data_IF_162966135335
#
_entry.id   IF_162966135335
#
_cell.length_a   1.000
_cell.length_b   1.000
_cell.length_c   1.000
_cell.angle_alpha   90.00
_cell.angle_beta   90.00
_cell.angle_gamma   90.00
#
_symmetry.space_group_name_H-M   'P 1'
#
loop_
_entity.id
_entity.type
_entity.pdbx_description
1 polymer ?
#
# COMPACT_ATOMS: atom_id res chain seq x y z
N UNK A 1 -2.59 4.03 -8.68
CA UNK A 1 -2.74 5.03 -10.06
C UNK A 1 -1.03 4.40 -10.02
N UNK A 2 -0.86 4.77 -11.58
CA UNK A 2 0.71 4.50 -11.81
C UNK A 2 1.08 5.40 -11.96
N UNK A 3 2.49 5.91 -11.92
CA UNK A 3 3.28 7.50 -11.62
C UNK A 3 3.30 7.82 -12.85
N UNK A 4 3.85 6.84 -14.05
CA UNK A 4 3.92 6.76 -15.40
C UNK A 4 2.86 7.89 -16.15
N UNK A 5 3.81 8.83 -16.71
CA UNK A 5 3.63 9.93 -17.35
C UNK A 5 3.20 11.50 -16.54
N UNK A 6 3.58 11.14 -14.89
CA UNK A 6 3.13 12.15 -13.84
C UNK A 6 4.57 13.06 -13.86
N UNK A 7 4.36 14.20 -13.71
CA UNK A 7 5.34 15.50 -13.75
C UNK A 7 5.98 15.21 -12.22
N UNK A 8 6.66 15.40 -11.58
CA UNK A 8 6.89 14.95 -10.15
C UNK A 8 8.35 16.17 -10.02
N UNK A 9 8.24 17.15 -9.02
CA UNK A 9 9.16 17.96 -8.43
C UNK A 9 9.62 16.84 -6.93
N UNK A 10 10.95 16.91 -6.83
CA UNK A 10 11.49 16.74 -5.74
C UNK A 10 12.48 17.58 -5.38
N UNK A 11 11.91 17.93 -4.11
CA UNK A 11 12.44 18.98 -3.02
C UNK A 11 13.54 18.78 -1.89
N UNK A 12 14.63 19.22 -2.06
CA UNK A 12 15.80 18.90 -1.42
C UNK A 12 16.12 19.81 -0.13
N UNK A 13 16.30 18.97 1.32
CA UNK A 13 16.81 20.11 2.16
C UNK A 13 17.80 19.59 2.67
N UNK A 14 18.81 20.58 3.27
CA UNK A 14 20.05 20.16 3.83
C UNK A 14 20.21 19.17 4.82
N UNK A 15 19.94 18.05 5.54
CA UNK A 15 19.85 17.49 6.25
C UNK A 15 20.81 15.67 5.76
N UNK A 16 21.00 14.92 6.44
CA UNK A 16 21.70 13.75 6.15
C UNK A 16 20.92 12.77 5.29
N UNK A 17 19.40 12.81 6.11
CA UNK A 17 18.58 11.83 4.95
C UNK A 17 18.77 11.91 3.56
N UNK A 18 19.31 13.59 3.13
CA UNK A 18 19.79 13.39 1.52
C UNK A 18 19.79 12.31 0.67
N UNK A 19 21.02 11.83 1.40
CA UNK A 19 21.48 11.07 0.65
C UNK A 19 20.64 9.33 -0.22
N UNK A 20 20.04 8.91 0.64
CA UNK A 20 18.66 8.19 0.24
C UNK A 20 17.96 9.19 -1.04
N UNK A 21 17.81 10.38 -0.94
CA UNK A 21 17.03 11.19 -2.37
C UNK A 21 17.51 10.49 -3.73
N UNK A 22 18.53 10.27 -4.18
CA UNK A 22 18.70 9.35 -5.41
C UNK A 22 18.21 8.41 -6.00
N UNK A 23 17.99 7.30 -4.53
CA UNK A 23 17.04 5.99 -4.65
C UNK A 23 15.54 6.54 -4.83
N UNK A 24 14.95 7.68 -4.18
CA UNK A 24 13.93 7.64 -4.33
C UNK A 24 13.30 8.47 -5.70
N UNK A 25 14.34 9.37 -6.27
CA UNK A 25 14.38 9.53 -7.73
C UNK A 25 14.25 8.52 -8.77
N UNK A 26 15.24 7.59 -8.80
CA UNK A 26 15.35 6.30 -9.22
C UNK A 26 13.84 5.74 -9.38
N UNK A 27 13.24 4.93 -8.21
CA UNK A 27 12.37 4.51 -7.76
C UNK A 27 11.12 5.36 -8.65
N UNK A 28 10.88 6.79 -8.48
CA UNK A 28 9.87 7.46 -9.41
C UNK A 28 9.88 7.34 -11.09
N UNK A 29 11.41 7.40 -11.39
CA UNK A 29 11.63 7.68 -12.69
C UNK A 29 11.49 5.88 -12.82
N UNK A 30 11.88 5.17 -12.58
CA UNK A 30 11.73 3.86 -13.32
C UNK A 30 9.52 2.99 -12.92
N UNK A 31 8.85 3.89 -12.06
CA UNK A 31 7.45 3.96 -12.11
C UNK A 31 6.56 4.59 -13.45
N UNK A 32 7.96 5.66 -14.27
CA UNK A 32 7.14 6.10 -15.51
C UNK A 32 7.05 7.39 -14.82
N UNK A 33 7.27 8.14 -14.38
CA UNK A 33 7.32 9.52 -13.63
C UNK A 33 8.54 10.55 -14.35
N UNK A 34 8.39 11.73 -14.74
CA UNK A 34 9.54 12.67 -14.92
C UNK A 34 9.70 13.13 -13.76
N UNK A 35 10.70 13.42 -13.39
CA UNK A 35 11.06 13.83 -12.51
C UNK A 35 12.49 15.12 -12.58
N UNK A 36 11.77 16.46 -11.76
CA UNK A 36 13.24 17.87 -12.03
C UNK A 36 13.07 17.78 -10.36
N UNK A 37 14.07 18.73 -9.63
CA UNK A 37 14.74 18.54 -8.77
C UNK A 37 14.93 20.19 -8.35
N UNK A 38 14.32 20.40 -7.14
CA UNK A 38 14.75 21.69 -6.46
C UNK A 38 15.69 21.43 -5.30
N UNK A 39 16.59 22.42 -4.62
CA UNK A 39 17.04 21.89 -3.67
C UNK A 39 17.54 23.38 -2.85
N UNK A 40 17.82 22.90 -1.49
CA UNK A 40 18.66 24.27 -1.02
C UNK A 40 19.99 24.35 -1.38
N UNK A 41 20.91 25.17 -0.69
CA UNK A 41 22.23 25.27 -1.39
C UNK A 41 22.96 24.07 -0.30
N UNK A 42 22.58 24.00 1.64
CA UNK A 42 23.10 22.89 1.99
C UNK A 42 22.73 21.35 1.44
N UNK A 43 21.37 21.21 1.22
CA UNK A 43 21.08 19.75 0.21
C UNK A 43 22.57 19.32 -0.05
N UNK A 44 23.41 20.35 -1.38
CA UNK A 44 24.33 19.98 -2.06
C UNK A 44 25.75 19.63 -1.21
N UNK A 45 25.74 19.31 -0.14
CA UNK A 45 26.66 19.60 1.11
C UNK A 45 26.38 17.48 1.40
N UNK A 46 25.76 17.00 0.93
CA UNK A 46 24.48 15.42 1.42
C UNK A 46 24.88 15.04 -0.38
N UNK A 47 24.47 15.55 -0.99
CA UNK A 47 24.48 14.61 -2.21
C UNK A 47 24.98 16.04 -3.62
N UNK A 48 25.43 15.52 -4.07
CA UNK A 48 26.29 16.16 -6.01
C UNK A 48 24.83 16.33 -6.55
N UNK A 49 24.99 18.08 -6.81
CA UNK A 49 24.23 18.28 -8.29
C UNK A 49 24.36 17.19 -9.52
N UNK A 50 25.68 16.60 -9.46
CA UNK A 50 25.87 15.53 -10.69
C UNK A 50 25.35 14.24 -9.72
N UNK A 51 24.97 14.02 -8.96
CA UNK A 51 24.44 12.84 -8.89
C UNK A 51 22.80 12.57 -9.02
N UNK A 52 22.13 13.94 -8.60
CA UNK A 52 20.79 14.27 -8.78
C UNK A 52 20.49 14.73 -10.25
N UNK A 53 21.11 15.28 -10.82
CA UNK A 53 20.75 15.62 -12.34
C UNK A 53 21.02 14.29 -13.09
N UNK A 54 22.42 13.04 -12.82
CA UNK A 54 22.56 11.57 -12.97
C UNK A 54 21.11 10.96 -13.34
N UNK A 55 20.64 10.88 -11.81
CA UNK A 55 19.35 10.16 -11.54
C UNK A 55 18.10 10.51 -12.07
N UNK A 56 17.83 11.92 -12.07
CA UNK A 56 16.70 12.79 -12.54
C UNK A 56 16.35 12.30 -14.57
N UNK A 57 17.97 12.65 -15.23
CA UNK A 57 18.00 12.72 -16.11
C UNK A 57 17.54 14.74 -16.21
N UNK A 58 17.59 15.40 -15.13
CA UNK A 58 17.28 16.62 -15.69
C UNK A 58 18.08 17.59 -14.77
N UNK A 59 18.14 18.96 -15.29
CA UNK A 59 18.94 19.87 -13.98
C UNK A 59 18.79 19.84 -13.09
N UNK A 60 19.04 19.90 -12.34
CA UNK A 60 19.03 20.45 -10.84
C UNK A 60 18.89 22.23 -10.85
N UNK A 61 17.75 22.51 -10.34
CA UNK A 61 17.60 23.99 -9.56
C UNK A 61 17.84 24.49 -8.06
N UNK A 62 19.07 25.17 -8.00
CA UNK A 62 19.65 25.31 -6.93
C UNK A 62 20.25 26.46 -6.57
N UNK A 63 19.72 27.49 -7.37
CA UNK A 63 19.95 28.94 -7.34
C UNK A 63 19.16 29.62 -8.03
N UNK A 64 18.14 30.02 -7.61
CA UNK A 64 16.98 31.86 -8.27
C UNK A 64 18.01 32.84 -8.92
N UNK A 65 19.20 33.01 -9.22
CA UNK A 65 19.58 34.05 -9.81
C UNK A 65 20.74 33.11 -11.11
N UNK A 66 20.44 31.73 -11.11
CA UNK A 66 21.00 30.91 -12.03
C UNK A 66 21.00 31.40 -13.30
N UNK A 67 21.90 31.76 -14.32
CA UNK A 67 21.30 32.06 -16.06
C UNK A 67 20.40 31.23 -16.42
N UNK A 68 19.44 31.72 -17.45
CA UNK A 68 18.30 30.78 -17.65
C UNK A 68 17.94 31.38 -19.06
N UNK A 69 18.74 29.79 -20.01
CA UNK A 69 18.66 29.98 -21.35
C UNK A 69 17.33 30.48 -22.32
N UNK A 70 15.89 30.28 -21.27
CA UNK A 70 14.78 30.89 -22.01
C UNK A 70 14.17 31.58 -21.10
N UNK A 71 13.33 32.58 -21.32
CA UNK A 71 12.82 33.30 -20.94
C UNK A 71 11.67 33.27 -19.51
N UNK A 72 11.75 32.32 -19.02
CA UNK A 72 10.79 31.88 -17.66
C UNK A 72 11.97 31.44 -16.74
N UNK A 73 11.22 32.28 -15.45
CA UNK A 73 11.64 31.78 -14.57
C UNK A 73 11.60 30.23 -13.71
N UNK A 74 12.66 29.43 -13.50
CA UNK A 74 12.17 28.24 -12.79
C UNK A 74 11.35 27.55 -11.95
N UNK A 75 11.29 28.94 -10.69
CA UNK A 75 10.64 29.01 -9.49
C UNK A 75 9.00 29.18 -10.16
N UNK A 76 8.45 29.67 -11.19
CA UNK A 76 7.17 29.59 -12.21
C UNK A 76 7.11 28.31 -13.01
N UNK A 77 7.83 27.87 -14.03
CA UNK A 77 8.14 27.27 -14.58
C UNK A 77 8.09 25.73 -14.05
N UNK A 78 8.61 25.32 -13.21
CA UNK A 78 8.40 24.18 -12.08
C UNK A 78 7.24 23.62 -11.57
N UNK A 79 6.55 24.85 -11.09
CA UNK A 79 4.88 24.57 -10.85
C UNK A 79 4.05 24.38 -11.23
N UNK A 80 3.91 24.93 -12.54
CA UNK A 80 3.43 25.21 -13.86
C UNK A 80 3.44 23.35 -14.32
N UNK A 81 5.06 23.21 -14.54
CA UNK A 81 4.94 21.56 -14.97
C UNK A 81 4.40 20.68 -13.94
N UNK A 82 4.41 20.62 -13.13
CA UNK A 82 4.53 19.26 -12.17
C UNK A 82 3.02 19.31 -11.55
N UNK A 83 2.93 17.97 -12.02
CA UNK A 83 1.18 17.46 -11.23
C UNK A 83 1.56 17.49 -9.50
N UNK A 84 2.43 16.71 -9.07
CA UNK A 84 2.26 16.87 -7.53
C UNK A 84 4.38 17.38 -7.20
N UNK A 85 4.70 17.91 -6.04
CA UNK A 85 5.66 18.34 -5.18
C UNK A 85 6.13 17.15 -4.05
N UNK A 86 7.24 16.71 -3.99
CA UNK A 86 7.58 16.23 -2.85
C UNK A 86 8.59 16.57 -2.00
N UNK A 87 8.67 17.20 -0.78
CA UNK A 87 9.89 17.72 0.23
C UNK A 87 10.36 17.07 1.44
N UNK A 88 11.68 15.99 0.64
CA UNK A 88 12.11 15.34 1.20
C UNK A 88 14.07 15.20 1.26
N UNK A 89 14.72 15.52 1.93
CA UNK A 89 13.83 15.66 3.44
C UNK A 89 13.91 16.69 3.54
N UNK A 90 12.81 17.09 4.77
CA UNK A 90 12.18 18.35 5.08
C UNK A 90 13.02 18.82 6.39
N UNK A 91 13.72 19.22 6.78
CA UNK A 91 14.30 19.70 7.80
C UNK A 91 13.26 21.16 8.64
N UNK A 92 13.86 20.96 9.70
CA UNK A 92 13.04 22.20 11.11
C UNK A 92 13.22 23.23 9.90
N UNK A 93 14.35 23.54 9.44
CA UNK A 93 14.69 25.12 9.22
C UNK A 93 13.89 25.50 7.73
N UNK A 94 13.42 24.55 6.94
CA UNK A 94 12.25 24.65 5.72
C UNK A 94 10.92 24.48 6.79
N UNK A 95 10.66 23.51 7.30
CA UNK A 95 9.13 23.57 7.93
C UNK A 95 8.94 25.23 8.66
N UNK A 96 9.81 25.66 9.09
CA UNK A 96 9.81 26.93 9.41
C UNK A 96 9.91 28.02 8.36
N UNK A 97 10.62 28.10 7.59
CA UNK A 97 10.52 29.05 6.76
C UNK A 97 8.69 28.91 5.63
N UNK A 98 8.42 27.48 5.58
CA UNK A 98 7.14 27.38 4.73
C UNK A 98 6.01 27.71 5.50
N UNK A 99 6.24 27.82 7.09
CA UNK A 99 4.89 28.44 8.10
C UNK A 99 4.81 29.91 7.68
N UNK A 100 5.97 30.05 7.91
CA UNK A 100 6.28 31.89 7.65
C UNK A 100 6.28 32.53 6.26
N UNK A 101 5.87 31.66 5.10
CA UNK A 101 6.16 32.12 4.19
C UNK A 101 7.41 32.70 3.73
N UNK A 102 8.56 32.04 4.15
CA UNK A 102 9.73 32.89 3.85
C UNK A 102 10.11 31.92 2.36
N UNK A 103 10.52 32.63 1.42
CA UNK A 103 11.20 31.99 0.28
C UNK A 103 12.27 32.70 -0.64
N UNK A 104 13.58 32.36 0.38
CA UNK A 104 14.87 33.23 0.30
C UNK A 104 16.11 31.97 -0.56
N UNK A 105 15.15 31.29 -0.86
CA UNK A 105 16.28 30.13 -1.78
C UNK A 105 15.60 29.29 -2.71
N UNK A 106 16.41 28.16 -3.85
CA UNK A 106 15.48 27.97 -4.82
C UNK A 106 13.99 26.62 -4.82
N UNK A 107 14.79 26.01 -3.55
CA UNK A 107 13.92 25.13 -2.50
C UNK A 107 12.35 25.91 -2.42
N UNK A 108 12.84 26.88 -1.38
CA UNK A 108 11.64 27.79 -0.81
C UNK A 108 10.62 28.58 -1.22
N UNK A 109 11.04 28.94 -2.40
CA UNK A 109 10.85 30.11 -3.98
C UNK A 109 9.78 29.12 -4.38
N UNK A 110 9.88 28.07 -5.24
CA UNK A 110 9.40 27.26 -5.53
C UNK A 110 8.11 26.49 -4.67
N UNK A 111 8.20 26.06 -3.81
CA UNK A 111 7.28 25.78 -2.53
C UNK A 111 6.22 26.63 -2.29
N UNK A 112 6.42 27.85 -2.36
CA UNK A 112 5.41 29.15 -1.91
C UNK A 112 4.59 28.78 -3.48
N UNK A 113 5.36 28.59 -4.79
CA UNK A 113 4.62 29.24 -5.53
C UNK A 113 3.79 28.26 -6.27
N UNK A 114 3.85 26.23 -5.31
CA UNK A 114 3.09 24.90 -5.65
C UNK A 114 2.26 25.00 -4.74
N UNK A 115 2.72 25.66 -3.36
CA UNK A 115 1.82 25.11 -2.57
C UNK A 115 0.13 25.20 -2.33
N UNK A 116 -0.66 26.19 -2.94
CA UNK A 116 -1.46 26.66 -3.03
C UNK A 116 -2.51 26.32 -4.62
N UNK A 117 -1.36 25.57 -5.17
CA UNK A 117 -2.27 24.37 -6.07
C UNK A 117 -1.83 23.16 -6.63
N UNK A 118 -1.21 22.91 -6.07
CA UNK A 118 -0.19 21.52 -6.60
C UNK A 118 -0.41 20.16 -5.08
N UNK A 119 -0.69 19.05 -5.39
CA UNK A 119 -0.67 18.54 -3.98
C UNK A 119 0.90 18.42 -4.06
N UNK A 120 0.98 18.22 -2.62
CA UNK A 120 2.32 18.26 -2.15
C UNK A 120 2.65 17.27 -1.25
N UNK A 121 3.72 16.76 -0.81
CA UNK A 121 3.98 15.72 0.26
C UNK A 121 5.22 16.56 0.73
N UNK A 122 5.48 15.98 2.49
CA UNK A 122 6.15 16.69 3.25
C UNK A 122 6.62 15.69 3.93
N UNK A 123 7.97 15.16 3.34
CA UNK A 123 8.61 14.62 4.55
C UNK A 123 9.32 15.24 5.65
N UNK A 124 9.22 15.10 6.98
CA UNK A 124 10.12 15.52 7.89
C UNK A 124 11.23 14.83 8.44
N UNK A 125 12.40 15.79 8.43
CA UNK A 125 13.29 14.58 9.25
C UNK A 125 14.81 15.72 9.83
N UNK A 126 14.56 14.79 10.97
CA UNK A 126 15.67 15.77 11.71
C UNK A 126 15.46 15.18 12.98
N UNK A 127 17.01 16.13 14.22
CA UNK A 127 17.00 15.30 15.52
C UNK A 127 15.47 14.69 15.91
N UNK A 128 15.42 14.30 17.31
CA UNK A 128 14.35 13.94 18.19
C UNK A 128 14.12 15.41 19.01
N UNK A 129 14.79 16.13 19.00
CA UNK A 129 14.84 16.97 20.59
C UNK A 129 14.38 18.18 18.95
N UNK A 130 14.89 18.37 18.28
CA UNK A 130 14.16 19.56 17.08
C UNK A 130 12.73 19.30 16.64
N UNK A 131 12.49 17.82 16.33
CA UNK A 131 11.07 17.35 15.81
C UNK A 131 10.20 17.83 17.40
N UNK A 132 10.74 17.66 18.50
CA UNK A 132 9.65 17.84 19.70
C UNK A 132 9.56 19.33 20.13
N UNK A 133 10.96 20.17 19.54
CA UNK A 133 10.92 21.60 19.73
C UNK A 133 9.37 22.19 19.23
N UNK A 134 8.61 23.12 19.89
CA UNK A 134 7.85 24.20 20.38
C UNK A 134 7.43 24.64 18.67
N UNK A 135 8.84 25.35 18.39
CA UNK A 135 8.26 26.21 17.34
C UNK A 135 8.18 24.95 15.99
N UNK A 136 9.05 23.81 15.69
CA UNK A 136 8.44 23.23 14.81
C UNK A 136 7.65 22.35 14.73
N UNK A 137 6.74 22.02 16.12
CA UNK A 137 5.42 21.57 16.10
C UNK A 137 4.88 22.87 15.55
N UNK A 138 4.89 23.86 15.96
CA UNK A 138 3.82 25.39 15.28
C UNK A 138 3.84 24.83 13.95
N UNK A 139 5.20 25.20 13.47
CA UNK A 139 5.40 25.01 12.22
C UNK A 139 4.25 23.76 11.52
N UNK A 140 4.57 22.63 12.14
CA UNK A 140 3.38 22.16 10.99
C UNK A 140 2.15 21.88 11.30
N UNK A 141 1.51 22.24 12.34
CA UNK A 141 0.41 22.22 12.48
C UNK A 141 -0.22 23.17 11.48
N UNK A 142 0.33 24.43 11.24
CA UNK A 142 0.03 25.67 10.54
C UNK A 142 0.22 24.72 9.08
N UNK A 143 1.36 23.60 8.89
CA UNK A 143 1.48 23.12 7.60
C UNK A 143 0.54 22.11 7.22
N UNK A 144 -0.02 21.55 7.72
CA UNK A 144 -1.04 20.28 8.10
C UNK A 144 -2.13 21.10 7.71
N UNK A 145 -2.60 21.98 8.17
CA UNK A 145 -4.39 22.87 7.55
C UNK A 145 -4.23 23.48 6.05
N UNK A 146 -2.76 23.46 5.34
CA UNK A 146 -2.95 24.05 3.77
C UNK A 146 -3.38 22.79 3.62
N UNK A 147 -5.02 23.23 2.48
CA UNK A 147 -5.51 22.64 1.47
C UNK A 147 -4.25 21.45 0.17
N UNK A 148 -4.20 20.60 0.06
CA UNK A 148 -3.20 19.39 -0.42
C UNK A 148 -2.17 18.99 0.07
N UNK A 149 -1.75 19.96 1.37
CA UNK A 149 -0.52 19.72 1.73
C UNK A 149 -0.98 18.04 2.85
N UNK A 150 0.01 17.06 2.41
CA UNK A 150 0.31 16.13 3.19
C UNK A 150 1.83 15.82 4.08
N UNK A 151 1.55 15.92 5.38
CA UNK A 151 2.98 16.01 5.88
C UNK A 151 2.63 14.71 6.81
N UNK A 152 4.09 13.58 6.09
CA UNK A 152 4.16 12.53 6.72
C UNK A 152 4.76 13.03 8.65
N UNK A 153 4.51 11.51 9.18
CA UNK A 153 5.14 11.60 10.65
C UNK A 153 6.29 11.31 10.34
N UNK A 154 7.39 11.54 11.22
CA UNK A 154 9.10 10.41 10.51
C UNK A 154 8.87 9.58 11.86
N UNK A 155 9.81 8.78 11.13
CA UNK A 155 9.99 7.17 11.44
C UNK A 155 10.70 7.39 12.79
N UNK A 156 10.29 6.36 13.64
CA UNK A 156 11.08 5.98 14.79
C UNK A 156 12.22 5.00 14.51
N UNK A 157 13.30 5.40 15.39
CA UNK A 157 14.70 4.39 15.15
C UNK A 157 15.60 5.04 15.44
N UNK A 158 17.01 4.31 15.65
CA UNK A 158 18.46 4.69 15.83
C UNK A 158 18.11 6.17 14.57
N UNK A 159 18.84 7.52 15.01
CA UNK A 159 19.24 8.56 14.52
C UNK A 159 20.90 8.65 14.05
N UNK A 160 21.49 9.57 13.47
CA UNK A 160 22.60 9.71 12.88
C UNK A 160 23.41 10.34 14.39
N UNK A 161 23.05 10.93 15.33
CA UNK A 161 23.54 11.40 16.22
C UNK A 161 23.56 9.73 17.71
N UNK A 162 23.39 8.67 17.07
CA UNK A 162 23.33 7.82 18.25
C UNK A 162 22.31 7.61 19.18
N UNK A 163 21.32 8.38 19.79
CA UNK A 163 19.74 8.26 20.10
C UNK A 163 18.76 7.38 19.26
N UNK A 164 18.34 6.85 19.92
CA UNK A 164 16.97 6.37 19.44
C UNK A 164 15.88 7.00 19.73
N UNK A 165 14.80 7.30 18.41
CA UNK A 165 13.77 8.38 18.81
C UNK A 165 13.31 8.72 17.27
N UNK A 166 11.88 9.49 17.39
CA UNK A 166 11.42 9.95 16.25
C UNK A 166 11.92 10.85 15.70
N UNK A 167 12.19 11.31 14.35
CA UNK A 167 12.74 12.28 13.56
C UNK A 167 13.37 11.47 12.16
N UNK A 168 13.56 9.92 11.64
CA UNK A 168 13.76 9.72 10.68
C UNK A 168 12.78 9.82 9.55
N UNK A 169 13.80 10.02 8.36
CA UNK A 169 12.75 10.22 7.22
C UNK A 169 12.08 8.65 6.92
N UNK A 170 10.70 8.48 6.48
CA UNK A 170 10.19 7.73 6.10
C UNK A 170 11.11 6.78 5.10
N UNK A 171 10.33 5.66 4.99
CA UNK A 171 10.94 4.22 3.81
C UNK A 171 10.73 5.40 2.16
N UNK A 172 11.70 5.02 1.39
CA UNK A 172 11.04 5.01 0.10
C UNK A 172 10.18 4.53 -0.54
N UNK A 173 9.32 3.33 -0.19
CA UNK A 173 8.01 3.08 -0.28
C UNK A 173 7.10 3.45 -0.03
N UNK A 174 7.33 4.12 1.45
CA UNK A 174 6.16 5.27 1.73
C UNK A 174 5.98 6.75 1.83
N UNK A 175 7.35 7.50 1.24
CA UNK A 175 7.55 8.42 0.39
C UNK A 175 6.55 8.41 -0.97
N UNK A 176 7.08 6.97 -1.63
CA UNK A 176 6.35 6.93 -3.07
C UNK A 176 4.84 6.41 -3.11
N UNK A 177 4.42 5.57 -1.67
CA UNK A 177 3.04 5.82 -1.62
C UNK A 177 2.00 7.17 -1.21
N UNK A 178 3.00 7.85 -0.66
CA UNK A 178 2.32 8.80 -0.16
C UNK A 178 2.29 10.20 -1.48
N UNK A 179 3.14 10.04 -2.33
CA UNK A 179 3.12 10.71 -3.46
C UNK A 179 1.85 10.26 -4.78
N UNK A 180 1.67 8.95 -4.71
CA UNK A 180 0.63 8.12 -4.79
C UNK A 180 -0.93 8.76 -4.55
N UNK A 181 -0.80 8.52 -3.17
CA UNK A 181 -2.29 8.86 -2.59
C UNK A 181 -2.48 10.27 -2.44
N UNK A 182 -1.58 11.56 -2.73
CA UNK A 182 -1.57 12.97 -3.01
C UNK A 182 -2.25 13.36 -4.25
N UNK A 183 -1.86 12.50 -5.15
CA UNK A 183 -2.21 12.49 -6.74
C UNK A 183 -3.68 11.73 -7.19
N UNK A 184 -4.23 10.86 -6.19
CA UNK A 184 -5.20 10.08 -6.70
C UNK A 184 -6.28 10.51 -6.35
N UNK A 185 -7.47 10.37 -6.72
CA UNK A 185 -8.73 11.20 -6.41
C UNK A 185 -9.54 10.51 -5.49
N UNK A 186 -9.74 11.48 -4.48
CA UNK A 186 -10.62 10.96 -3.24
C UNK A 186 -11.91 10.48 -3.13
N UNK A 187 -12.15 9.09 -4.33
CA UNK A 187 -13.59 9.00 -4.43
C UNK A 187 -14.28 7.94 -3.72
N UNK A 188 -13.17 7.48 -2.18
CA UNK A 188 -13.21 6.94 -1.47
C UNK A 188 -13.55 7.65 -0.06
N UNK A 189 -13.30 8.64 -0.25
CA UNK A 189 -13.20 9.60 1.39
C UNK A 189 -14.35 9.30 2.11
N UNK A 190 -14.33 8.66 3.59
CA UNK A 190 -14.92 8.11 4.21
C UNK A 190 -15.52 7.49 4.04
N UNK A 191 -15.25 6.08 3.44
CA UNK A 191 -15.95 4.31 3.12
C UNK A 191 -14.69 3.82 4.28
N UNK A 192 -15.40 3.10 4.82
CA UNK A 192 -14.95 1.66 5.62
C UNK A 192 -14.97 0.72 4.74
N UNK A 193 -13.54 0.60 4.26
CA UNK A 193 -13.66 -1.22 3.38
C UNK A 193 -12.82 -1.89 4.34
N UNK A 194 -13.54 -3.94 4.59
CA UNK A 194 -13.26 -4.53 5.02
C UNK A 194 -12.25 -5.32 3.40
N UNK A 195 -11.08 -5.74 4.15
CA UNK A 195 -10.52 -6.66 3.14
C UNK A 195 -9.52 -7.52 3.58
N UNK A 196 -9.65 -8.84 3.16
CA UNK A 196 -9.14 -10.14 3.82
C UNK A 196 -7.96 -10.12 2.34
N UNK A 197 -6.70 -10.73 3.27
CA UNK A 197 -5.67 -11.07 2.59
C UNK A 197 -4.75 -12.32 2.99
N UNK A 198 -3.68 -12.98 2.07
CA UNK A 198 -3.16 -14.15 2.65
C UNK A 198 -3.86 -15.61 2.49
N UNK A 199 -3.41 -16.32 2.93
CA UNK A 199 -3.47 -17.79 2.87
C UNK A 199 -4.14 -18.05 4.40
N UNK A 200 -5.04 -18.81 5.02
CA UNK A 200 -5.26 -19.34 6.03
C UNK A 200 -4.01 -20.75 6.72
N UNK A 201 -3.43 -20.23 8.05
CA UNK A 201 -2.96 -21.50 8.06
C UNK A 201 -3.87 -22.66 9.29
N UNK A 202 -4.00 -23.86 8.52
CA UNK A 202 -4.80 -24.54 9.78
C UNK A 202 -4.20 -25.69 10.21
N UNK A 203 -3.87 -25.76 11.83
CA UNK A 203 -2.64 -26.62 12.58
C UNK A 203 -3.27 -27.97 12.06
N UNK A 204 -2.13 -28.74 12.55
CA UNK A 204 -1.90 -30.18 12.70
C UNK A 204 -1.83 -30.65 13.97
N UNK A 205 -0.64 -30.04 14.45
CA UNK A 205 -0.06 -29.76 15.70
C UNK A 205 0.62 -28.39 15.57
N UNK A 206 1.55 -28.48 16.98
CA UNK A 206 1.97 -26.60 17.60
C UNK A 206 3.43 -26.60 15.88
N UNK A 207 3.48 -27.52 15.10
CA UNK A 207 4.78 -27.68 14.04
C UNK A 207 4.20 -27.35 12.54
N UNK A 208 3.23 -27.98 12.29
CA UNK A 208 2.65 -28.42 10.65
C UNK A 208 1.60 -27.98 10.92
N UNK A 209 1.24 -27.36 9.89
CA UNK A 209 -0.46 -27.15 9.31
C UNK A 209 -0.84 -27.15 7.81
N UNK A 210 -1.86 -26.82 7.65
CA UNK A 210 -2.67 -26.81 6.22
C UNK A 210 -2.62 -25.83 5.36
N UNK A 211 -2.42 -24.71 4.67
CA UNK A 211 -2.72 -24.00 3.79
C UNK A 211 -2.33 -23.69 2.89
N UNK A 212 -2.87 -22.46 1.95
CA UNK A 212 -2.72 -22.43 0.75
C UNK A 212 -1.81 -21.63 -0.18
N UNK A 213 -1.15 -21.53 -1.46
CA UNK A 213 -0.15 -20.56 -1.62
C UNK A 213 -0.14 -19.34 -1.65
N UNK A 214 -1.62 -18.94 -1.44
CA UNK A 214 -1.40 -17.34 -1.32
C UNK A 214 -0.83 -16.72 -0.78
N UNK A 215 -0.01 -15.30 -0.93
CA UNK A 215 0.73 -14.48 -0.77
C UNK A 215 0.60 -13.68 0.11
N UNK A 216 -1.03 -13.05 0.04
CA UNK A 216 -1.58 -12.00 -0.14
C UNK A 216 -1.16 -10.79 -0.71
N UNK A 217 -0.45 -10.71 -1.96
CA UNK A 217 0.15 -9.63 -2.43
C UNK A 217 -1.50 -8.88 -2.74
N UNK A 218 -2.05 -9.60 -3.47
CA UNK A 218 -3.55 -8.55 -4.07
C UNK A 218 -4.36 -8.13 -3.48
N UNK A 219 -4.64 -8.97 -1.79
CA UNK A 219 -5.33 -8.12 -0.64
C UNK A 219 -4.94 -6.80 -0.36
N UNK A 220 -3.49 -7.17 -0.37
CA UNK A 220 -2.57 -5.73 -0.02
C UNK A 220 -2.17 -4.92 -1.14
N UNK A 221 -2.44 -5.05 -2.37
CA UNK A 221 -2.65 -3.90 -3.66
C UNK A 221 -4.41 -3.61 -3.75
N UNK A 222 -4.98 -4.49 -3.53
CA UNK A 222 -6.62 -3.79 -3.24
C UNK A 222 -6.47 -2.61 -1.66
N UNK A 223 -5.79 -3.30 -0.66
CA UNK A 223 -5.81 -2.16 0.37
C UNK A 223 -5.28 -0.88 0.59
N UNK A 224 -4.15 -0.95 -0.31
CA UNK A 224 -3.32 0.35 -0.86
C UNK A 224 -4.24 0.85 -1.54
N UNK A 225 -5.06 0.99 -2.65
CA UNK A 225 -5.81 1.23 -3.62
C UNK A 225 -6.88 2.13 -3.50
N UNK A 226 -7.88 1.32 -2.03
CA UNK A 226 -8.58 1.60 -1.36
C UNK A 226 -8.07 3.24 -0.53
N UNK A 227 -7.15 2.85 0.39
CA UNK A 227 -6.52 3.70 1.37
C UNK A 227 -6.26 5.40 0.27
N UNK A 228 -5.45 4.72 -1.35
CA UNK A 228 -5.11 6.32 -1.50
C UNK A 228 -6.65 7.28 -2.32
N UNK A 229 -7.27 6.22 -2.76
CA UNK A 229 -8.60 6.78 -2.88
C UNK A 229 -9.65 7.45 -1.94
N UNK A 230 -8.51 7.57 -0.43
CA UNK A 230 -9.17 8.16 1.12
C UNK A 230 -10.04 7.32 1.86
N UNK A 231 -10.25 5.88 1.27
CA UNK A 231 -10.86 4.80 2.55
C UNK A 231 -10.23 4.42 3.89
N UNK A 232 -10.90 4.20 4.63
CA UNK A 232 -10.64 3.40 6.23
C UNK A 232 -10.34 1.78 5.54
N UNK A 233 -9.00 1.79 6.09
CA UNK A 233 -9.31 0.09 5.33
C UNK A 233 -8.76 -0.90 6.72
N UNK A 234 -10.00 -1.94 6.97
CA UNK A 234 -9.50 -2.78 7.60
C UNK A 234 -9.13 -3.82 7.00
N UNK A 235 -8.07 -4.05 7.22
CA UNK A 235 -7.02 -5.33 6.25
C UNK A 235 -7.07 -6.44 7.10
N UNK A 236 -7.78 -7.70 7.07
CA UNK A 236 -7.48 -9.08 7.83
C UNK A 236 -7.04 -10.16 7.31
N UNK A 237 -5.79 -10.35 7.80
CA UNK A 237 -4.49 -11.10 7.40
C UNK A 237 -4.58 -12.62 7.55
N UNK A 238 -4.69 -13.56 6.88
CA UNK A 238 -3.46 -14.87 7.17
C UNK A 238 -2.58 -14.78 7.32
N UNK A 239 -1.52 -15.64 6.84
CA UNK A 239 -0.11 -16.01 6.40
C UNK A 239 0.22 -14.76 5.68
N UNK A 240 1.11 -13.77 5.40
CA UNK A 240 1.58 -13.39 4.48
C UNK A 240 2.69 -12.76 4.71
N UNK A 241 3.80 -12.43 4.14
CA UNK A 241 5.30 -12.39 3.66
C UNK A 241 5.77 -10.76 3.85
N UNK A 242 4.68 -10.24 2.71
CA UNK A 242 5.13 -8.69 2.39
C UNK A 242 4.70 -7.66 3.23
N UNK A 243 5.83 -6.81 2.96
CA UNK A 243 5.07 -5.47 4.31
C UNK A 243 4.38 -4.82 3.61
N UNK A 244 3.94 -3.58 4.21
CA UNK A 244 2.64 -2.75 3.73
C UNK A 244 3.24 -1.27 4.04
N UNK A 245 3.58 -1.03 3.10
CA UNK A 245 3.25 0.91 3.13
C UNK A 245 1.78 1.54 3.25
N UNK A 246 2.07 2.31 4.93
CA UNK A 246 0.87 2.92 5.37
C UNK A 246 1.14 4.33 5.22
N UNK A 247 1.49 5.19 4.69
CA UNK A 247 2.01 6.49 5.39
C UNK A 247 1.04 7.18 5.84
N UNK A 248 -0.29 7.18 6.01
CA UNK A 248 -1.39 8.03 6.74
C UNK A 248 -2.08 7.23 7.41
N UNK A 249 -1.79 6.02 7.96
CA UNK A 249 -2.34 5.69 8.38
C UNK A 249 -3.81 4.56 8.83
N UNK A 250 -3.84 4.84 7.27
CA UNK A 250 -5.71 4.64 6.49
C UNK A 250 -5.59 3.16 6.41
N UNK A 251 -4.71 1.94 6.58
CA UNK A 251 -5.10 0.99 6.97
C UNK A 251 -4.75 0.29 8.13
N UNK A 252 -5.54 -0.42 8.96
CA UNK A 252 -5.75 -1.00 10.19
C UNK A 252 -5.37 -2.50 10.04
N UNK A 253 -4.51 -3.08 10.23
CA UNK A 253 -4.10 -5.06 10.18
C UNK A 253 -4.67 -5.51 11.06
N UNK A 254 -5.58 -6.53 11.03
CA UNK A 254 -5.79 -7.58 11.98
C UNK A 254 -5.34 -8.75 11.52
N UNK A 255 -4.46 -9.46 12.46
CA UNK A 255 -3.60 -10.91 12.01
C UNK A 255 -4.73 -11.91 12.33
N UNK A 256 -5.42 -13.03 11.23
CA UNK A 256 -6.46 -13.71 11.62
C UNK A 256 -5.78 -14.70 10.70
N UNK A 257 -4.58 -15.83 11.26
CA UNK A 257 -4.24 -16.89 10.71
C UNK A 257 -4.65 -18.32 10.36
N UNK A 258 -5.90 -18.38 11.13
CA UNK A 258 -6.93 -19.38 10.87
C UNK A 258 -8.08 -19.26 10.13
N UNK A 259 -8.81 -19.82 9.67
CA UNK A 259 -10.06 -19.25 8.96
C UNK A 259 -10.86 -19.24 9.62
N UNK A 260 -11.11 -19.70 11.17
CA UNK A 260 -12.10 -19.45 12.50
C UNK A 260 -11.98 -17.76 12.90
N UNK A 261 -10.38 -18.01 13.16
CA UNK A 261 -10.14 -16.32 13.43
C UNK A 261 -10.40 -14.93 12.67
N UNK A 262 -10.25 -15.62 11.07
CA UNK A 262 -10.57 -14.80 9.79
C UNK A 262 -12.30 -14.71 10.17
N UNK A 263 -12.75 -15.55 10.46
CA UNK A 263 -14.05 -15.30 10.58
C UNK A 263 -14.74 -14.66 11.47
N UNK A 264 -14.47 -15.03 12.62
CA UNK A 264 -14.64 -13.82 13.53
C UNK A 264 -14.13 -12.22 13.71
N UNK A 265 -12.82 -12.37 12.93
CA UNK A 265 -12.58 -10.96 12.62
C UNK A 265 -13.38 -10.41 11.75
N UNK A 266 -13.99 -10.84 10.26
CA UNK A 266 -15.09 -10.52 9.79
C UNK A 266 -16.14 -9.77 9.85
N UNK A 267 -16.59 -10.64 10.75
CA UNK A 267 -18.26 -10.90 11.12
C UNK A 267 -18.13 -9.81 12.40
N UNK A 268 -16.79 -9.34 12.85
CA UNK A 268 -16.85 -8.52 14.15
C UNK A 268 -17.17 -7.08 13.58
N UNK A 269 -16.38 -7.08 12.36
CA UNK A 269 -15.69 -6.01 11.64
C UNK A 269 -17.15 -5.53 11.16
N UNK A 270 -18.04 -6.43 10.25
CA UNK A 270 -19.00 -6.45 8.95
C UNK A 270 -19.75 -5.08 9.45
N UNK A 271 -20.30 -4.89 10.14
CA UNK A 271 -21.41 -4.04 10.85
C UNK A 271 -20.99 -2.70 10.58
N UNK A 272 -20.12 -2.38 10.83
CA UNK A 272 -19.08 -1.14 10.64
C UNK A 272 -18.86 -0.90 9.40
N UNK A 273 -18.93 -1.62 8.25
CA UNK A 273 -18.03 -1.17 7.11
C UNK A 273 -19.14 -0.95 5.85
N UNK A 274 -18.55 -0.17 4.99
CA UNK A 274 -19.65 0.10 3.22
C UNK A 274 -19.78 -1.19 2.42
N UNK A 275 -18.26 -1.65 2.83
CA UNK A 275 -17.92 -2.77 1.85
C UNK A 275 -17.22 -3.87 1.71
N UNK A 276 -16.79 -5.25 1.56
CA UNK A 276 -15.78 -5.85 1.54
C UNK A 276 -15.48 -6.34 0.44
N UNK A 277 -14.30 -6.66 0.36
CA UNK A 277 -13.67 -7.41 -0.63
C UNK A 277 -12.73 -8.64 -0.23
N UNK A 278 -13.77 -9.72 -0.39
CA UNK A 278 -13.05 -10.95 0.13
C UNK A 278 -11.84 -11.44 -0.36
N UNK A 279 -10.63 -11.28 -0.62
CA UNK A 279 -9.26 -11.52 -1.48
C UNK A 279 -8.08 -13.18 -0.94
N UNK A 280 -8.83 -13.37 0.68
CA UNK A 280 -8.26 -14.10 1.17
C UNK A 280 -7.94 -15.75 0.56
N UNK A 281 -7.36 -16.13 0.89
CA UNK A 281 -7.25 -17.64 0.64
C UNK A 281 -7.62 -18.91 1.37
N UNK A 282 -8.97 -18.62 1.64
CA UNK A 282 -9.33 -19.11 3.71
C UNK A 282 -9.34 -21.06 2.86
N UNK A 283 -8.70 -21.80 3.86
CA UNK A 283 -8.56 -23.22 3.45
C UNK A 283 -10.33 -23.63 3.73
N UNK A 284 -11.05 -24.78 2.89
CA UNK A 284 -11.69 -24.80 3.02
C UNK A 284 -12.28 -26.14 4.36
N UNK A 285 -11.32 -26.49 4.46
CA UNK A 285 -11.45 -27.65 5.49
C UNK A 285 -9.56 -27.55 6.74
N UNK A 286 -10.27 -27.79 7.88
CA UNK A 286 -9.54 -27.80 8.74
C UNK A 286 -9.52 -29.06 9.45
N UNK A 287 -8.35 -29.50 10.30
CA UNK A 287 -8.37 -31.10 11.19
C UNK A 287 -9.39 -30.94 11.99
N UNK A 288 -9.76 -31.86 12.05
CA UNK A 288 -11.32 -32.41 13.37
C UNK A 288 -10.70 -31.70 14.30
N UNK A 289 -9.44 -32.08 14.76
CA UNK A 289 -8.45 -32.42 16.24
C UNK A 289 -7.07 -32.30 16.10
N UNK A 290 -6.45 -31.10 15.99
CA UNK A 290 -5.28 -31.02 16.19
C UNK A 290 -4.74 -31.26 17.19
N UNK A 291 -3.32 -31.99 16.85
CA UNK A 291 -2.42 -32.38 18.31
C UNK A 291 -2.17 -31.82 19.06
N UNK A 292 -2.36 -31.32 20.27
CA UNK A 292 -1.58 -30.91 21.11
C UNK A 292 -0.04 -30.26 21.38
N UNK A 293 0.06 -31.89 21.33
CA UNK A 293 2.18 -32.50 20.71
C UNK A 293 2.49 -32.69 19.77
N UNK A 294 3.47 -32.51 18.97
CA UNK A 294 3.84 -32.59 17.88
C UNK A 294 3.93 -33.93 17.31
N UNK A 295 3.21 -34.47 16.34
CA UNK A 295 3.18 -35.83 16.46
C UNK A 295 4.42 -36.79 15.89
N UNK A 296 4.76 -37.45 16.31
CA UNK A 296 5.70 -38.37 16.07
C UNK A 296 5.82 -39.60 15.30
N UNK A 297 6.90 -39.52 14.34
CA UNK A 297 6.66 -40.73 13.78
C UNK A 297 6.37 -42.11 13.90
N UNK A 298 7.35 -42.49 15.05
CA UNK A 298 7.52 -43.76 16.41
C UNK A 298 6.49 -43.70 16.91
N UNK A 299 5.31 -42.63 17.23
CA UNK A 299 4.38 -43.02 18.04
C UNK A 299 2.94 -43.99 16.45
N UNK A 300 3.22 -44.29 15.56
CA UNK A 300 2.77 -44.51 14.64
C UNK A 300 3.39 -46.28 14.09
N UNK A 301 4.66 -46.60 14.38
CA UNK A 301 5.18 -47.82 14.57
C UNK A 301 4.33 -49.12 15.13
N UNK A 302 4.08 -49.39 14.89
CA UNK A 302 3.78 -51.08 15.53
C UNK A 302 4.88 -52.06 14.98
N UNK A 303 5.61 -52.41 15.95
CA UNK A 303 7.05 -52.98 16.38
C UNK A 303 7.35 -53.97 15.12
N UNK A 304 7.43 -53.26 14.08
CA UNK A 304 8.43 -53.67 13.01
C UNK A 304 9.12 -52.90 11.96
N UNK A 305 10.59 -53.24 11.81
CA UNK A 305 11.87 -52.19 10.86
C UNK A 305 10.94 -52.56 9.53
N UNK A 306 9.55 -51.90 8.92
CA UNK A 306 9.11 -52.22 7.73
C UNK A 306 9.85 -50.55 6.67
N UNK A 307 10.58 -50.99 5.82
CA UNK A 307 11.20 -50.22 5.16
C UNK A 307 10.25 -49.22 4.16
N UNK A 308 8.85 -49.65 4.57
CA UNK A 308 8.20 -48.89 3.71
C UNK A 308 7.11 -48.07 4.80
N UNK A 309 7.05 -46.75 3.84
CA UNK A 309 6.44 -45.42 5.09
C UNK A 309 5.13 -45.82 5.32
N UNK A 310 4.47 -45.94 6.97
CA UNK A 310 3.82 -46.18 7.72
C UNK A 310 2.03 -44.71 7.15
N UNK A 311 1.40 -44.71 6.41
CA UNK A 311 0.16 -44.17 5.96
C UNK A 311 -0.35 -43.18 7.22
N UNK A 312 -0.62 -41.96 7.27
CA UNK A 312 -1.24 -41.09 8.32
C UNK A 312 -2.44 -40.76 8.13
N UNK A 313 -3.24 -40.74 8.60
CA UNK A 313 -4.74 -40.50 8.00
C UNK A 313 -5.13 -38.67 8.92
N UNK A 314 -5.27 -38.03 8.36
CA UNK A 314 -6.12 -37.03 9.31
C UNK A 314 -7.74 -36.45 8.88
N UNK A 315 -8.18 -36.31 9.68
CA UNK A 315 -9.89 -36.24 9.48
C UNK A 315 -9.84 -34.69 9.69
N UNK A 316 -10.99 -34.22 8.75
CA UNK A 316 -11.16 -32.65 8.44
C UNK A 316 -12.66 -32.37 8.81
N UNK A 317 -13.15 -31.82 9.39
CA UNK A 317 -14.34 -31.02 8.90
C UNK A 317 -14.06 -29.76 8.19
N UNK A 318 -15.39 -28.97 7.56
CA UNK A 318 -15.59 -27.97 7.18
C UNK A 318 -15.11 -26.91 7.67
N UNK A 319 -14.63 -25.59 7.11
CA UNK A 319 -14.61 -24.04 8.11
C UNK A 319 -15.35 -23.56 7.67
N UNK A 320 -15.81 -22.23 8.77
CA UNK A 320 -16.99 -21.31 8.41
C UNK A 320 -16.67 -20.31 6.34
N UNK A 321 -17.99 -20.44 6.14
CA UNK A 321 -17.90 -19.67 4.88
C UNK A 321 -18.42 -18.07 5.31
N UNK A 322 -16.99 -17.50 5.49
CA UNK A 322 -17.12 -15.88 5.45
C UNK A 322 -18.00 -15.00 4.78
N UNK A 323 -18.13 -15.48 3.26
CA UNK A 323 -18.57 -15.07 1.94
C UNK A 323 -20.20 -15.02 2.13
N UNK A 324 -20.33 -16.25 2.93
CA UNK A 324 -21.99 -16.43 3.03
C UNK A 324 -22.41 -15.78 3.60
N UNK A 325 -21.26 -16.07 5.15
CA UNK A 325 -22.26 -15.15 6.32
C UNK A 325 -22.25 -13.69 6.42
N UNK A 326 -21.41 -12.70 5.99
CA UNK A 326 -21.43 -11.52 5.58
C UNK A 326 -22.61 -11.16 4.33
N UNK A 327 -22.90 -12.27 3.72
CA UNK A 327 -24.11 -12.08 2.62
C UNK A 327 -25.41 -11.94 3.26
N UNK A 328 -25.44 -12.84 4.09
CA UNK A 328 -26.77 -13.37 4.84
C UNK A 328 -26.87 -12.08 5.57
N UNK A 329 -26.04 -11.97 6.30
CA UNK A 329 -26.16 -10.07 7.21
C UNK A 329 -26.15 -9.17 6.45
N UNK A 330 -25.98 -8.97 5.08
CA UNK A 330 -25.31 -7.59 4.53
C UNK A 330 -26.99 -6.37 4.73
N UNK A 331 -26.49 -5.39 5.00
CA UNK A 331 -27.78 -4.43 4.90
C UNK A 331 -27.45 -4.01 3.16
N UNK A 332 -28.47 -3.17 2.83
CA UNK A 332 -28.62 -2.94 1.53
C UNK A 332 -27.89 -1.83 0.49
N UNK A 333 -27.43 -0.93 1.58
CA UNK A 333 -26.54 -0.09 1.36
C UNK A 333 -24.57 -0.35 1.22
N UNK A 334 -24.68 -1.71 1.99
CA UNK A 334 -23.20 -2.73 1.74
C UNK A 334 -23.09 -3.15 0.41
N UNK A 335 -21.87 -3.01 -0.27
CA UNK A 335 -21.15 -3.24 -1.43
C UNK A 335 -20.27 -4.88 -0.97
N UNK A 336 -21.04 -5.96 -1.00
CA UNK A 336 -20.19 -7.57 -0.95
C UNK A 336 -19.45 -7.77 -2.40
N UNK A 337 -17.58 -7.71 -2.20
CA UNK A 337 -17.19 -8.24 -3.38
C UNK A 337 -16.75 -9.71 -2.98
N UNK A 338 -16.42 -10.98 -3.75
CA UNK A 338 -15.63 -12.05 -3.46
C UNK A 338 -14.83 -12.04 -4.48
N UNK A 339 -13.44 -12.78 -4.41
CA UNK A 339 -12.63 -13.51 -5.15
C UNK A 339 -13.16 -14.88 -5.76
N UNK A 340 -12.62 -15.26 -6.71
CA UNK A 340 -12.45 -16.99 -6.85
C UNK A 340 -11.45 -17.07 -7.98
N UNK A 341 -10.82 -18.63 -7.25
CA UNK A 341 -9.74 -19.36 -8.29
C UNK A 341 -10.51 -20.68 -8.86
N UNK A 342 -10.87 -20.85 -9.82
CA UNK A 342 -11.49 -21.54 -10.52
C UNK A 342 -10.17 -22.89 -11.20
N UNK A 343 -10.59 -23.91 -11.97
CA UNK A 343 -9.63 -24.99 -12.63
C UNK A 343 -10.92 -25.50 -13.57
N UNK A 344 -12.28 -25.63 -13.13
CA UNK A 344 -13.07 -25.76 -14.48
C UNK A 344 -14.20 -25.33 -14.67
N UNK A 345 -14.96 -25.10 -15.47
CA UNK A 345 -16.34 -24.04 -15.72
C UNK A 345 -16.05 -22.87 -15.14
N UNK A 346 -15.31 -21.88 -14.83
CA UNK A 346 -14.94 -20.73 -14.32
C UNK A 346 -16.18 -20.13 -14.01
N UNK A 347 -16.46 -19.85 -15.05
CA UNK A 347 -17.47 -18.59 -15.09
C UNK A 347 -18.67 -19.25 -14.17
N UNK A 348 -19.57 -20.35 -14.70
CA UNK A 348 -20.63 -20.99 -13.95
C UNK A 348 -20.23 -21.15 -12.72
N UNK A 349 -19.58 -21.76 -11.85
CA UNK A 349 -18.72 -22.03 -10.67
C UNK A 349 -18.74 -20.26 -9.72
N UNK A 350 -18.17 -19.45 -11.05
CA UNK A 350 -18.28 -17.93 -10.00
C UNK A 350 -19.91 -17.57 -9.88
N UNK A 351 -21.02 -17.73 -11.39
CA UNK A 351 -21.83 -16.89 -11.37
C UNK A 351 -22.83 -17.54 -10.21
N UNK A 352 -22.60 -19.00 -10.05
CA UNK A 352 -23.33 -19.98 -8.77
C UNK A 352 -22.49 -19.61 -7.45
N UNK A 353 -21.74 -18.63 -7.33
CA UNK A 353 -20.98 -18.65 -5.85
C UNK A 353 -21.60 -16.83 -5.85
N UNK A 354 -21.67 -16.29 -6.42
CA UNK A 354 -22.20 -14.81 -6.89
C UNK A 354 -23.65 -14.79 -6.37
N UNK A 355 -24.46 -15.86 -6.87
CA UNK A 355 -25.85 -15.60 -6.45
C UNK A 355 -26.32 -16.16 -5.08
N UNK A 356 -25.40 -17.47 -4.37
CA UNK A 356 -25.98 -18.14 -3.51
C UNK A 356 -25.01 -17.74 -2.28
N UNK A 357 -23.95 -16.74 -2.42
CA UNK A 357 -23.66 -16.08 -1.17
C UNK A 357 -24.12 -15.06 -1.07
N UNK A 358 -24.75 -13.74 -1.89
CA UNK A 358 -25.74 -12.19 -2.13
C UNK A 358 -24.49 -11.48 -2.29
N UNK A 359 -23.52 -12.13 -3.22
CA UNK A 359 -22.10 -11.19 -3.63
C UNK A 359 -22.69 -9.92 -4.67
N UNK A 360 -22.35 -8.74 -4.22
CA UNK A 360 -22.64 -8.08 -5.62
C UNK A 360 -21.64 -7.74 -6.65
N UNK A 361 -20.25 -8.66 -6.90
CA UNK A 361 -19.28 -8.69 -7.56
C UNK A 361 -18.87 -10.13 -7.05
N UNK A 362 -18.20 -10.67 -8.33
CA UNK A 362 -17.07 -11.51 -7.77
C UNK A 362 -16.32 -11.30 -9.20
N UNK A 363 -14.60 -11.86 -8.61
CA UNK A 363 -13.69 -11.33 -9.77
C UNK A 363 -13.06 -12.74 -9.55
N UNK A 364 -13.14 -13.31 -11.08
CA UNK A 364 -12.81 -14.78 -11.44
C UNK A 364 -11.16 -14.23 -11.59
N UNK A 365 -10.45 -15.23 -11.49
CA UNK A 365 -9.13 -15.52 -11.52
C UNK A 365 -9.22 -16.99 -12.23
N UNK A 366 -8.05 -16.99 -13.49
CA UNK A 366 -7.94 -18.46 -14.08
C UNK A 366 -6.67 -18.86 -13.86
N UNK A 367 -6.03 -20.30 -13.31
CA UNK A 367 -4.86 -20.90 -13.02
C UNK A 367 -4.27 -21.06 -14.67
N UNK A 368 -5.15 -21.28 -15.48
CA UNK A 368 -4.78 -21.32 -17.00
C UNK A 368 -3.76 -19.84 -17.79
N UNK A 369 -3.74 -18.78 -17.23
CA UNK A 369 -3.46 -17.76 -17.40
C UNK A 369 -1.87 -17.45 -17.67
N UNK A 370 -1.44 -17.60 -18.13
CA UNK A 370 0.53 -17.70 -17.52
C UNK A 370 0.36 -16.05 -17.01
N UNK A 371 1.45 -16.37 -15.82
CA UNK A 371 1.44 -14.81 -14.90
C UNK A 371 0.87 -14.49 -14.21
N UNK A 372 -0.54 -15.18 -14.51
CA UNK A 372 -1.49 -14.76 -13.45
C UNK A 372 -1.36 -15.78 -11.91
N UNK A 373 -1.85 -15.44 -10.77
CA UNK A 373 -1.90 -16.58 -10.09
C UNK A 373 -1.51 -16.10 -8.45
N UNK A 374 -0.83 -17.14 -7.72
CA UNK A 374 -0.25 -17.01 -6.68
C UNK A 374 1.26 -17.13 -6.58
N UNK A 375 1.44 -15.73 -5.58
CA UNK A 375 3.24 -15.81 -5.79
C UNK A 375 3.91 -14.45 -6.99
N UNK A 376 3.14 -14.56 -8.15
CA UNK A 376 3.33 -13.40 -8.92
C UNK A 376 2.70 -11.86 -8.72
N UNK A 377 3.42 -11.16 -9.47
CA UNK A 377 3.41 -9.40 -9.31
C UNK A 377 2.14 -9.32 -10.43
N UNK A 378 1.89 -10.19 -10.91
CA UNK A 378 0.55 -9.68 -12.23
C UNK A 378 -0.47 -10.49 -12.02
N UNK A 379 -1.35 -10.23 -12.51
CA UNK A 379 -2.49 -11.18 -12.34
C UNK A 379 -3.93 -10.58 -13.83
N UNK A 380 -4.11 -11.58 -13.95
CA UNK A 380 -5.84 -11.55 -15.12
C UNK A 380 -6.79 -11.97 -14.71
N UNK A 381 -7.98 -11.16 -14.84
CA UNK A 381 -9.20 -10.96 -13.71
C UNK A 381 -10.32 -11.03 -14.48
N UNK A 382 -11.63 -11.29 -14.54
CA UNK A 382 -12.74 -11.31 -15.08
C UNK A 382 -13.89 -11.19 -13.73
N UNK A 383 -14.29 -9.60 -13.74
CA UNK A 383 -15.49 -9.25 -12.87
C UNK A 383 -16.64 -9.44 -13.61
N UNK A 384 -17.32 -10.60 -12.38
CA UNK A 384 -18.83 -10.56 -12.59
C UNK A 384 -19.85 -9.95 -11.91
N UNK A 385 -20.42 -8.74 -11.90
CA UNK A 385 -21.59 -8.04 -10.90
C UNK A 385 -22.89 -8.85 -11.50
N UNK A 386 -23.31 -8.61 -10.15
CA UNK A 386 -24.92 -9.29 -9.72
C UNK A 386 -25.75 -8.58 -11.23
N UNK A 387 -25.57 -7.41 -11.57
CA UNK A 387 -26.72 -7.09 -12.67
C UNK A 387 -25.91 -7.80 -14.09
N UNK A 388 -25.31 -8.80 -14.01
CA UNK A 388 -24.98 -9.05 -15.43
C UNK A 388 -24.10 -8.63 -15.97
N UNK A 389 -23.08 -7.48 -15.84
CA UNK A 389 -22.26 -7.03 -16.44
C UNK A 389 -20.96 -8.08 -16.27
N UNK A 390 -20.14 -8.16 -17.21
CA UNK A 390 -19.04 -8.90 -17.27
C UNK A 390 -17.80 -7.73 -18.13
N UNK A 391 -16.86 -7.28 -17.04
CA UNK A 391 -15.53 -6.80 -17.07
C UNK A 391 -14.25 -8.00 -17.32
N UNK A 392 -13.48 -7.60 -18.22
CA UNK A 392 -12.22 -8.61 -18.39
C UNK A 392 -10.77 -7.68 -18.46
N UNK A 393 -9.90 -8.09 -17.49
CA UNK A 393 -9.21 -7.13 -17.49
C UNK A 393 -8.19 -8.06 -17.67
N UNK A 394 -7.06 -7.43 -18.75
CA UNK A 394 -5.74 -8.42 -19.32
C UNK A 394 -4.37 -8.20 -18.30
N UNK A 395 -3.50 -9.13 -18.64
CA UNK A 395 -2.63 -9.33 -17.91
C UNK A 395 -1.71 -8.13 -17.13
N UNK A 396 -1.85 -7.47 -16.23
CA UNK A 396 -1.08 -6.30 -15.74
C UNK A 396 -0.55 -6.58 -14.49
N UNK A 397 0.13 -5.80 -14.13
CA UNK A 397 0.44 -5.59 -12.37
C UNK A 397 -0.37 -5.68 -11.51
N UNK A 398 -0.34 -6.20 -10.02
CA UNK A 398 -1.45 -6.46 -9.18
C UNK A 398 -1.79 -5.13 -8.59
N UNK A 399 -1.53 -4.02 -8.65
CA UNK A 399 -1.16 -3.08 -8.51
C UNK A 399 -2.58 -2.39 -9.37
N UNK A 400 -1.86 -2.06 -10.66
CA UNK A 400 -2.70 -1.56 -11.99
C UNK A 400 -4.02 -2.76 -11.86
N UNK A 401 -4.42 -3.74 -11.47
CA UNK A 401 -5.33 -4.63 -11.63
C UNK A 401 -6.17 -3.77 -10.02
N UNK A 402 -5.89 -4.14 -8.83
CA UNK A 402 -6.53 -3.05 -7.95
C UNK A 402 -7.22 -1.81 -8.62
N UNK A 403 -6.80 -0.96 -9.35
CA UNK A 403 -7.23 0.14 -9.40
C UNK A 403 -7.93 0.10 -10.51
N UNK A 404 -7.99 -0.74 -11.76
CA UNK A 404 -9.21 -1.09 -12.44
C UNK A 404 -10.48 -1.73 -12.13
N UNK A 405 -9.90 -2.63 -10.82
CA UNK A 405 -10.68 -3.24 -9.93
C UNK A 405 -12.04 -2.53 -9.43
N UNK A 406 -11.34 -1.35 -8.69
CA UNK A 406 -12.00 0.28 -8.07
C UNK A 406 -12.62 0.70 -8.59
N UNK A 407 -11.79 1.33 -9.91
CA UNK A 407 -13.15 2.04 -11.07
C UNK A 407 -14.37 1.31 -11.75
N UNK A 408 -14.08 0.37 -11.78
CA UNK A 408 -15.00 -0.84 -12.27
C UNK A 408 -16.58 -0.74 -11.07
N UNK A 409 -15.87 -1.10 -10.15
CA UNK A 409 -16.64 -1.12 -8.65
C UNK A 409 -17.45 0.09 -7.78
N UNK A 410 -16.67 0.92 -7.68
CA UNK A 410 -16.43 2.21 -7.22
C UNK A 410 -16.28 3.41 -7.39
N UNK A 411 -16.99 3.64 -8.91
CA UNK A 411 -16.99 4.68 -10.00
C UNK A 411 -18.71 5.17 -9.71
#
# INVERSE_FOLDING_TARGET
MSLSGKHIVVGISGGIAAYKIPELIRSLVKAGAEVRVATTRNALQFVTELTLQTVSGSRVYSDVFAAINEHATEHISLPEWCDAMIVAPATANVLGKMASGIADDALTTTIASCVARKPMVIAPAMNDKMWENPATQAAIRTIREWEHVHVLEPAEGPLACGTCGKGRMPEIAELQEALEYALAPQTMAGQHVLITAGGTQEPIDPVRFISNYSTGKMGFALAQACARRGAEVTLVCGAVSASLANPFGRIHRLDALSAQAMYEACVAAWPHMDSAILCAAVADFTPASPAAEKIKKEALASDSYTVHPTPYTLSLRETADIARALGESKRADQKLIGFALETNDEKKNALHKLERKHLDAIILNSLRDKGAGFGTDTNVVTILQADGTVTALPLQSKALISEEILRVLFS
#
